data_IF_241008345617
#
_entry.id   IF_241008345617
#
_cell.length_a   1.000
_cell.length_b   1.000
_cell.length_c   1.000
_cell.angle_alpha   90.00
_cell.angle_beta   90.00
_cell.angle_gamma   90.00
#
_symmetry.space_group_name_H-M   'P 1'
#
loop_
_entity.id
_entity.type
_entity.pdbx_description
1 polymer ?
#
# COMPACT_ATOMS: atom_id res chain seq x y z
N UNK A 1 -18.89 -27.67 -1.92
CA UNK A 1 -18.52 -28.74 -2.57
C UNK A 1 -16.90 -28.18 -2.74
N UNK A 2 -16.32 -28.91 -2.28
CA UNK A 2 -14.11 -28.69 -2.26
C UNK A 2 -13.77 -28.71 -3.42
N UNK A 3 -12.72 -28.13 -4.63
CA UNK A 3 -12.46 -28.92 -5.36
C UNK A 3 -11.54 -29.99 -4.63
N UNK A 4 -11.47 -31.22 -5.50
CA UNK A 4 -10.65 -31.84 -5.21
C UNK A 4 -9.27 -31.97 -6.29
N UNK A 5 -8.46 -31.13 -5.30
CA UNK A 5 -6.76 -30.35 -6.58
C UNK A 5 -6.45 -31.58 -6.18
N UNK A 6 -5.46 -31.99 -7.18
CA UNK A 6 -4.20 -32.92 -6.87
C UNK A 6 -3.07 -32.18 -6.23
N UNK A 7 -3.21 -32.62 -4.82
CA UNK A 7 -2.09 -32.05 -3.96
C UNK A 7 -0.79 -31.66 -4.03
N UNK A 8 -0.42 -32.69 -5.08
CA UNK A 8 1.07 -33.11 -5.57
C UNK A 8 1.16 -31.82 -6.70
N UNK A 9 0.51 -32.06 -7.32
CA UNK A 9 0.82 -30.91 -8.74
C UNK A 9 0.71 -29.52 -8.13
N UNK A 10 0.02 -29.30 -7.06
CA UNK A 10 -0.12 -28.12 -6.18
C UNK A 10 1.29 -27.68 -5.88
N UNK A 11 2.10 -28.87 -5.29
CA UNK A 11 2.96 -28.55 -4.51
C UNK A 11 4.71 -28.85 -5.74
N UNK A 12 4.33 -28.91 -6.65
CA UNK A 12 5.18 -28.94 -7.59
C UNK A 12 4.82 -27.75 -8.35
N UNK A 13 4.09 -26.93 -8.19
CA UNK A 13 3.87 -25.58 -9.19
C UNK A 13 4.74 -24.65 -8.29
N UNK A 14 3.92 -25.16 -6.59
CA UNK A 14 4.58 -24.37 -5.62
C UNK A 14 5.73 -24.30 -5.75
N UNK A 15 6.82 -25.18 -5.91
CA UNK A 15 8.44 -25.65 -6.20
C UNK A 15 8.63 -24.88 -7.18
N UNK A 16 8.10 -25.14 -8.42
CA UNK A 16 8.57 -24.11 -9.56
C UNK A 16 8.37 -22.75 -9.59
N UNK A 17 7.63 -22.05 -8.86
CA UNK A 17 6.78 -20.54 -8.57
C UNK A 17 7.85 -20.35 -7.57
N UNK A 18 8.82 -21.21 -6.64
CA UNK A 18 9.40 -20.55 -5.86
C UNK A 18 11.17 -20.37 -6.07
N UNK A 19 11.35 -20.94 -7.46
CA UNK A 19 12.60 -20.78 -7.75
C UNK A 19 12.82 -19.16 -8.78
N UNK A 20 11.51 -18.97 -9.09
CA UNK A 20 11.38 -18.07 -9.90
C UNK A 20 11.11 -16.68 -8.71
N UNK A 21 10.69 -16.76 -8.02
CA UNK A 21 10.39 -15.68 -6.60
C UNK A 21 11.80 -15.56 -5.99
N UNK A 22 12.43 -16.39 -5.90
CA UNK A 22 13.80 -16.36 -5.33
C UNK A 22 14.59 -15.63 -6.12
N UNK A 23 14.50 -15.50 -7.82
CA UNK A 23 15.47 -14.85 -8.67
C UNK A 23 15.01 -13.21 -8.69
N UNK A 24 13.30 -13.33 -8.74
CA UNK A 24 12.97 -11.62 -8.22
C UNK A 24 13.36 -11.18 -7.38
N UNK A 25 13.53 -11.30 -5.98
CA UNK A 25 13.79 -11.05 -4.63
C UNK A 25 15.17 -10.29 -4.81
N UNK A 26 16.35 -11.62 -5.53
CA UNK A 26 17.67 -11.33 -5.78
C UNK A 26 17.54 -10.24 -6.55
N UNK A 27 16.83 -9.88 -8.08
CA UNK A 27 16.74 -8.65 -8.62
C UNK A 27 16.25 -7.43 -7.50
N UNK A 28 15.21 -7.37 -6.83
CA UNK A 28 14.61 -6.23 -6.31
C UNK A 28 15.20 -5.44 -4.90
N UNK A 29 15.92 -7.02 -4.46
CA UNK A 29 16.47 -6.40 -3.06
C UNK A 29 17.25 -5.55 -2.88
N UNK A 30 17.98 -5.01 -3.55
CA UNK A 30 19.37 -3.71 -4.01
C UNK A 30 18.78 -2.94 -4.65
N UNK A 31 17.48 -2.88 -4.97
CA UNK A 31 17.26 -1.58 -5.74
C UNK A 31 16.44 -0.80 -4.95
N UNK A 32 15.93 0.22 -5.13
CA UNK A 32 14.77 1.11 -4.67
C UNK A 32 14.28 2.31 -5.99
N UNK A 33 12.93 2.75 -5.57
CA UNK A 33 12.67 3.65 -6.47
C UNK A 33 12.05 4.85 -5.94
N UNK A 34 11.65 6.29 -6.39
CA UNK A 34 11.20 7.13 -5.97
C UNK A 34 10.47 7.42 -5.03
N UNK A 35 9.31 6.21 -5.03
CA UNK A 35 8.15 5.96 -4.21
C UNK A 35 8.53 5.42 -3.45
N UNK A 36 9.38 4.52 -3.53
CA UNK A 36 10.05 3.80 -2.14
C UNK A 36 10.74 4.74 -1.23
N UNK A 37 11.88 5.64 -1.94
CA UNK A 37 12.71 6.29 -0.89
C UNK A 37 11.53 7.93 0.39
N UNK A 38 10.19 8.00 -0.95
CA UNK A 38 9.41 9.01 -0.57
C UNK A 38 8.57 7.86 0.58
N UNK A 39 8.28 6.70 0.69
CA UNK A 39 7.26 6.10 1.65
C UNK A 39 8.40 6.25 3.03
N UNK A 40 9.97 5.77 2.88
CA UNK A 40 10.84 5.62 3.83
C UNK A 40 10.93 7.15 4.82
N UNK A 41 10.73 8.13 3.94
CA UNK A 41 10.55 9.30 4.26
C UNK A 41 9.45 9.78 5.06
N UNK A 42 8.43 9.28 4.79
CA UNK A 42 7.08 9.32 5.29
C UNK A 42 6.95 8.80 6.76
N UNK A 43 7.53 7.07 7.07
CA UNK A 43 7.74 6.72 7.73
C UNK A 43 8.47 7.24 8.86
N UNK A 44 9.72 7.90 8.61
CA UNK A 44 10.28 8.68 9.21
C UNK A 44 9.75 10.12 9.92
N UNK A 45 8.27 10.21 9.58
CA UNK A 45 8.05 11.73 10.27
C UNK A 45 7.60 12.67 9.21
N UNK A 46 7.90 12.78 7.28
CA UNK A 46 8.02 13.36 7.03
C UNK A 46 6.41 13.68 6.17
N UNK A 47 5.68 14.45 7.01
CA UNK A 47 4.38 14.42 6.65
C UNK A 47 3.62 15.44 6.27
N UNK A 48 4.28 16.56 5.58
CA UNK A 48 3.38 17.78 5.81
C UNK A 48 3.30 18.06 4.15
N UNK A 49 2.97 19.05 3.36
CA UNK A 49 2.84 19.41 2.33
C UNK A 49 2.92 21.00 1.96
N UNK A 50 4.01 21.48 1.32
CA UNK A 50 3.94 22.98 0.69
C UNK A 50 2.70 23.25 -0.57
N UNK A 51 2.19 24.18 -0.62
CA UNK A 51 1.30 24.09 -1.61
C UNK A 51 0.73 22.83 -2.65
N UNK A 52 0.15 22.02 -1.69
CA UNK A 52 -0.40 21.10 -1.77
C UNK A 52 0.46 19.71 -2.20
N UNK A 53 1.96 19.61 -2.62
CA UNK A 53 3.01 18.77 -2.52
C UNK A 53 3.90 18.48 -1.16
N UNK A 54 3.43 17.35 -0.97
CA UNK A 54 4.16 16.72 -0.17
C UNK A 54 5.70 16.71 0.05
N UNK A 55 6.33 16.91 1.10
CA UNK A 55 7.98 17.64 1.37
C UNK A 55 8.17 16.65 1.33
N UNK A 56 8.01 14.91 1.41
CA UNK A 56 8.93 13.85 0.74
C UNK A 56 8.92 14.04 -0.85
N UNK A 57 7.86 14.04 -1.28
CA UNK A 57 8.55 14.48 -2.78
C UNK A 57 9.29 15.36 -2.92
N UNK A 58 9.14 16.68 -2.55
CA UNK A 58 10.44 17.86 -2.97
C UNK A 58 11.53 17.43 -2.81
N UNK A 59 11.86 16.78 -1.23
CA UNK A 59 13.27 15.92 -1.06
C UNK A 59 13.79 14.69 -1.98
N UNK A 60 13.09 13.97 -2.32
CA UNK A 60 13.89 13.07 -3.17
C UNK A 60 13.53 13.27 -4.88
N UNK A 61 12.49 14.18 -5.17
CA UNK A 61 12.86 15.09 -6.59
C UNK A 61 13.81 15.72 -6.02
N UNK A 62 14.50 16.55 -5.76
CA UNK A 62 15.82 17.43 -5.32
C UNK A 62 17.16 16.27 -5.75
N UNK A 63 16.93 15.44 -4.79
CA UNK A 63 18.07 14.60 -4.86
C UNK A 63 18.01 13.30 -6.52
N UNK A 64 16.78 13.11 -6.85
CA UNK A 64 17.31 12.71 -8.30
C UNK A 64 17.56 12.85 -9.32
N UNK A 65 17.11 14.45 -9.18
CA UNK A 65 17.04 15.86 -10.23
C UNK A 65 19.25 16.23 -10.22
N UNK A 66 19.75 15.30 -8.62
CA UNK A 66 21.22 15.90 -8.84
C UNK A 66 21.68 14.01 -9.10
N UNK A 67 21.25 13.00 -9.32
CA UNK A 67 21.79 11.83 -9.30
C UNK A 67 21.99 11.44 -7.83
N UNK A 68 21.55 11.65 -7.10
CA UNK A 68 22.36 11.60 -5.52
C UNK A 68 21.12 10.33 -4.73
N UNK A 69 20.55 9.90 -5.19
CA UNK A 69 19.23 9.14 -4.76
C UNK A 69 19.75 7.34 -4.32
N UNK A 70 21.10 6.97 -5.16
CA UNK A 70 22.52 5.93 -4.68
C UNK A 70 22.42 5.62 -3.00
N UNK A 71 22.62 6.85 -2.41
CA UNK A 71 22.44 6.17 -0.96
C UNK A 71 21.26 6.20 -0.06
N UNK A 72 19.73 6.78 -0.76
CA UNK A 72 18.73 6.71 -0.12
C UNK A 72 18.40 8.30 0.31
N UNK A 73 17.17 8.84 0.08
CA UNK A 73 16.69 9.92 0.93
C UNK A 73 17.21 9.90 2.34
N UNK A 74 16.45 8.94 2.82
CA UNK A 74 16.70 8.62 4.17
C UNK A 74 18.29 8.62 4.94
N UNK A 75 18.91 8.46 4.07
CA UNK A 75 20.55 9.25 4.62
C UNK A 75 20.87 10.44 4.15
N UNK A 76 20.64 11.00 3.25
CA UNK A 76 20.53 12.57 3.40
C UNK A 76 20.03 13.59 4.18
N UNK A 77 18.05 12.96 4.52
CA UNK A 77 17.87 13.24 5.29
C UNK A 77 18.30 13.14 6.69
N UNK A 78 18.35 12.48 6.76
CA UNK A 78 19.20 11.83 8.27
C UNK A 78 20.17 12.00 8.79
N UNK A 79 21.34 12.11 7.66
CA UNK A 79 22.59 13.22 8.31
C UNK A 79 22.56 14.67 8.56
N UNK A 80 21.55 15.56 7.58
CA UNK A 80 21.15 16.50 7.99
C UNK A 80 20.56 16.86 9.50
N UNK A 81 19.63 15.83 9.70
CA UNK A 81 19.24 15.98 11.15
C UNK A 81 20.00 15.89 12.23
N UNK A 82 21.11 15.06 12.03
CA UNK A 82 22.04 14.57 13.24
C UNK A 82 22.77 15.57 12.85
N UNK A 83 23.61 16.63 12.09
CA UNK A 83 24.41 17.37 11.97
C UNK A 83 24.00 19.00 12.66
N UNK A 84 22.40 18.98 12.20
CA UNK A 84 21.75 20.15 12.50
C UNK A 84 20.88 19.88 13.62
N UNK A 85 20.82 18.82 14.64
CA UNK A 85 19.74 18.50 15.71
C UNK A 85 18.67 18.64 15.25
N UNK A 86 17.78 18.41 14.08
CA UNK A 86 16.66 19.17 13.24
C UNK A 86 16.08 17.42 13.38
N UNK A 87 13.99 17.79 13.53
CA UNK A 87 13.78 16.30 13.50
C UNK A 87 13.51 16.28 11.59
N UNK A 88 12.78 15.25 11.30
CA UNK A 88 12.88 15.13 10.15
C UNK A 88 11.86 15.95 9.06
N UNK A 89 11.07 16.55 9.90
CA UNK A 89 9.76 17.72 9.24
C UNK A 89 10.57 19.14 9.27
N UNK A 90 11.32 18.99 10.12
CA UNK A 90 11.74 20.63 10.22
C UNK A 90 13.14 20.64 9.18
N UNK A 91 13.84 19.32 8.82
CA UNK A 91 14.69 19.63 7.55
C UNK A 91 14.12 19.55 6.97
N UNK A 92 13.00 18.33 6.12
CA UNK A 92 12.22 18.66 5.06
C UNK A 92 11.54 20.11 4.74
N UNK A 93 10.96 21.05 5.66
CA UNK A 93 10.77 21.85 5.53
C UNK A 93 11.57 22.97 5.19
N UNK A 94 13.07 23.03 6.11
CA UNK A 94 14.35 23.91 5.31
C UNK A 94 14.45 23.86 3.65
N UNK A 95 14.48 22.50 3.28
CA UNK A 95 15.16 22.09 2.05
C UNK A 95 13.80 22.81 1.12
N UNK A 96 12.38 22.34 1.95
CA UNK A 96 11.65 22.72 0.61
C UNK A 96 11.34 24.38 0.80
N UNK A 97 11.87 24.90 1.53
CA UNK A 97 12.11 26.68 1.85
C UNK A 97 13.10 27.32 1.02
N UNK A 98 14.06 26.29 0.31
CA UNK A 98 15.57 26.46 0.02
C UNK A 98 16.42 27.46 1.20
N UNK A 99 16.44 27.05 2.33
CA UNK A 99 17.14 27.21 3.32
C UNK A 99 17.75 26.17 3.92
N UNK A 100 18.13 24.83 3.01
CA UNK A 100 18.91 23.74 3.67
C UNK A 100 19.01 23.54 2.26
N UNK A 101 20.09 22.97 1.69
CA UNK A 101 20.38 21.74 1.06
C UNK A 101 21.50 20.93 1.24
N UNK A 102 20.96 19.38 1.46
CA UNK A 102 21.04 18.40 1.98
C UNK A 102 22.88 17.96 1.65
N UNK A 103 22.81 18.19 0.31
CA UNK A 103 24.12 17.92 -0.35
C UNK A 103 25.74 18.56 0.11
N UNK A 104 25.22 19.62 0.73
CA UNK A 104 26.55 20.85 1.71
C UNK A 104 26.71 20.54 2.83
N UNK A 105 26.08 19.53 3.19
CA UNK A 105 26.20 18.87 4.87
C UNK A 105 27.36 17.54 4.85
N UNK A 106 28.12 18.05 5.55
CA UNK A 106 29.59 17.02 5.35
C UNK A 106 28.90 15.61 6.11
N UNK A 107 29.06 14.47 5.10
CA UNK A 107 28.40 13.11 5.18
C UNK A 107 29.18 12.32 5.93
N UNK A 108 28.80 11.40 6.82
CA UNK A 108 28.68 10.59 7.44
C UNK A 108 28.59 9.61 7.46
N UNK A 109 29.58 8.51 7.62
CA UNK A 109 29.62 6.75 7.33
C UNK A 109 28.62 5.97 7.45
N UNK A 110 27.46 5.74 6.59
CA UNK A 110 26.46 5.59 6.26
C UNK A 110 26.39 4.44 7.46
N UNK A 111 27.23 3.45 7.49
CA UNK A 111 27.52 2.44 8.78
C UNK A 111 27.13 3.07 10.41
N UNK A 112 27.99 4.02 10.69
CA UNK A 112 27.88 5.30 11.48
C UNK A 112 26.03 5.86 11.84
N UNK A 113 25.70 6.17 10.32
CA UNK A 113 24.55 6.92 10.70
C UNK A 113 22.99 6.08 11.15
N UNK A 114 23.24 4.72 10.11
CA UNK A 114 22.19 3.51 10.60
C UNK A 114 21.34 3.64 11.89
N UNK A 115 21.90 3.40 12.80
CA UNK A 115 21.11 3.37 14.50
C UNK A 115 20.35 4.72 14.52
N UNK A 116 21.25 5.66 14.05
CA UNK A 116 20.15 7.05 14.33
C UNK A 116 18.94 6.95 13.26
N UNK A 117 19.38 6.84 12.02
CA UNK A 117 18.10 6.87 10.70
C UNK A 117 16.90 5.70 11.51
N UNK A 118 17.41 4.77 12.16
CA UNK A 118 16.78 3.46 12.91
C UNK A 118 15.68 4.35 14.02
N UNK A 119 16.51 5.35 14.76
CA UNK A 119 15.80 6.09 15.85
C UNK A 119 14.38 6.73 15.38
N UNK A 120 15.01 7.62 14.12
CA UNK A 120 13.74 8.45 13.46
C UNK A 120 12.65 7.48 12.93
N UNK A 121 13.10 6.30 12.58
CA UNK A 121 11.90 5.61 11.60
C UNK A 121 10.84 5.12 12.89
N UNK A 122 11.58 4.72 14.25
CA UNK A 122 10.67 4.17 15.08
C UNK A 122 9.51 4.70 15.39
N UNK A 123 9.29 5.99 15.59
CA UNK A 123 7.72 6.36 15.59
C UNK A 123 6.81 5.74 15.33
N UNK A 124 7.26 5.91 13.41
CA UNK A 124 5.86 5.20 12.58
C UNK A 124 5.80 4.07 12.54
N UNK A 125 7.37 3.13 12.82
CA UNK A 125 7.04 1.36 12.79
C UNK A 125 5.92 1.21 14.25
N UNK A 126 6.37 2.14 15.57
CA UNK A 126 5.46 2.06 16.52
C UNK A 126 4.15 2.37 16.19
N UNK A 127 3.73 2.81 15.66
CA UNK A 127 2.23 3.56 15.15
C UNK A 127 1.32 2.08 14.49
N UNK A 128 1.93 1.72 13.27
CA UNK A 128 1.90 0.95 12.63
C UNK A 128 1.43 -0.77 13.65
N UNK A 129 2.54 -0.77 14.45
CA UNK A 129 2.16 -2.19 15.48
C UNK A 129 0.88 -1.65 16.36
N UNK A 130 1.13 -0.58 17.21
CA UNK A 130 -0.05 -0.38 17.50
C UNK A 130 -1.82 -0.24 17.07
N UNK A 131 -1.46 0.41 15.73
CA UNK A 131 -3.13 0.45 15.01
C UNK A 131 -2.89 -1.60 14.65
N UNK A 132 -2.29 -2.23 14.19
CA UNK A 132 -2.21 -3.52 14.16
C UNK A 132 -3.10 -4.25 15.32
N UNK A 133 -2.15 -4.18 16.46
CA UNK A 133 -2.83 -4.75 17.98
C UNK A 133 -4.20 -4.13 18.39
N UNK A 134 -4.71 -2.76 18.22
CA UNK A 134 -5.92 -2.03 17.93
C UNK A 134 -6.80 -2.93 17.25
N UNK A 135 -6.45 -3.11 15.80
CA UNK A 135 -7.42 -4.00 14.77
C UNK A 135 -7.99 -4.81 15.71
N UNK A 136 -6.40 -5.69 16.05
CA UNK A 136 -6.63 -7.29 16.09
C UNK A 136 -7.89 -7.26 18.05
N UNK A 137 -7.59 -6.19 18.64
CA UNK A 137 -8.39 -6.30 20.16
C UNK A 137 -9.86 -5.66 19.18
N UNK A 138 -10.62 -4.79 18.51
CA UNK A 138 -11.74 -4.37 17.80
C UNK A 138 -11.91 -6.02 17.21
N UNK A 139 -11.35 -6.44 16.53
CA UNK A 139 -12.40 -7.71 15.33
C UNK A 139 -12.25 -9.03 17.00
N UNK A 140 -11.47 -8.74 17.97
CA UNK A 140 -12.03 -9.84 18.87
C UNK A 140 -13.19 -9.28 19.92
N UNK A 141 -13.48 -7.69 20.22
CA UNK A 141 -14.65 -7.23 20.87
C UNK A 141 -15.51 -7.31 20.00
N UNK A 142 -15.56 -6.72 18.85
CA UNK A 142 -16.78 -6.39 18.25
C UNK A 142 -17.13 -7.74 17.12
N UNK A 143 -16.37 -9.15 16.95
CA UNK A 143 -16.81 -9.88 16.30
C UNK A 143 -16.83 -9.41 14.60
N UNK A 144 -16.79 -10.33 13.27
CA UNK A 144 -17.10 -9.81 12.35
C UNK A 144 -17.98 -10.84 11.97
N UNK A 145 -18.77 -10.56 11.27
CA UNK A 145 -20.41 -11.30 10.47
C UNK A 145 -19.96 -12.49 9.95
N UNK A 146 -21.42 -13.06 9.73
CA UNK A 146 -20.99 -14.20 9.55
C UNK A 146 -20.62 -15.01 7.33
N UNK A 147 -20.24 -15.72 7.41
CA UNK A 147 -19.02 -15.79 6.20
C UNK A 147 -20.49 -15.94 5.13
N UNK A 148 -20.65 -15.91 4.26
CA UNK A 148 -19.59 -14.98 3.09
C UNK A 148 -19.54 -13.54 3.49
N UNK A 149 -18.16 -13.25 3.71
CA UNK A 149 -18.50 -11.76 4.30
C UNK A 149 -19.28 -10.65 2.79
N UNK A 150 -19.63 -9.35 3.12
CA UNK A 150 -20.61 -8.87 2.12
C UNK A 150 -19.62 -7.66 1.78
N UNK A 151 -18.57 -7.23 0.34
CA UNK A 151 -17.81 -6.81 0.17
C UNK A 151 -18.72 -5.50 -0.52
N UNK A 152 -18.52 -3.97 -0.35
CA UNK A 152 -19.32 -2.74 -1.12
C UNK A 152 -17.63 -1.95 -1.34
N UNK A 153 -18.59 -1.23 -2.71
CA UNK A 153 -17.47 -0.29 -2.89
C UNK A 153 -18.32 1.20 -2.75
N UNK A 154 -17.36 2.30 -2.09
CA UNK A 154 -18.09 3.62 -2.37
C UNK A 154 -16.88 4.60 -2.28
N UNK A 155 -16.78 5.21 -3.71
CA UNK A 155 -16.05 5.89 -4.17
C UNK A 155 -16.75 6.97 -5.08
N UNK A 156 -17.25 7.81 -4.31
CA UNK A 156 -17.40 9.20 -5.09
C UNK A 156 -17.04 10.34 -5.68
N UNK A 157 -15.64 10.11 -5.42
CA UNK A 157 -14.99 11.22 -5.07
C UNK A 157 -14.63 12.23 -4.52
N UNK A 158 -15.89 12.57 -3.16
CA UNK A 158 -15.65 13.22 -2.29
C UNK A 158 -15.94 12.57 -0.95
N UNK A 159 -14.95 12.60 -0.36
CA UNK A 159 -14.63 11.68 0.86
C UNK A 159 -15.57 12.28 2.01
N UNK A 160 -16.43 13.31 2.32
CA UNK A 160 -17.23 13.66 2.73
C UNK A 160 -18.93 12.98 2.21
N UNK A 161 -19.16 12.69 1.14
CA UNK A 161 -19.97 12.29 0.61
C UNK A 161 -20.07 10.58 0.90
N UNK A 162 -18.28 10.38 0.76
CA UNK A 162 -18.29 9.04 0.97
C UNK A 162 -18.59 7.94 2.50
N UNK A 163 -18.51 9.30 3.94
CA UNK A 163 -18.64 8.74 4.96
C UNK A 163 -20.58 8.08 4.87
N UNK A 164 -21.14 9.08 4.91
CA UNK A 164 -22.76 8.60 4.91
C UNK A 164 -22.81 7.28 4.23
N UNK A 165 -22.68 7.24 2.82
CA UNK A 165 -23.08 6.08 1.97
C UNK A 165 -22.10 4.47 3.15
N UNK A 166 -20.63 4.94 3.47
CA UNK A 166 -20.03 3.55 3.86
C UNK A 166 -20.79 3.19 5.01
N UNK A 167 -20.92 4.53 5.87
CA UNK A 167 -22.09 4.17 6.97
C UNK A 167 -23.53 3.43 6.40
N UNK A 168 -24.12 4.02 5.76
CA UNK A 168 -25.26 3.20 4.83
C UNK A 168 -25.45 1.80 4.64
N UNK A 169 -23.88 1.69 3.70
CA UNK A 169 -23.70 0.66 3.56
C UNK A 169 -23.44 -0.52 4.53
N UNK A 170 -22.91 -0.49 5.65
CA UNK A 170 -22.31 -0.87 7.06
C UNK A 170 -23.88 -1.13 7.53
N UNK A 171 -24.57 -0.15 7.87
CA UNK A 171 -26.07 -0.67 8.36
C UNK A 171 -26.82 -1.31 7.46
N UNK A 172 -26.78 -1.54 6.19
CA UNK A 172 -27.17 -2.10 5.51
C UNK A 172 -26.73 -3.67 5.28
N UNK A 173 -25.40 -3.97 6.05
CA UNK A 173 -24.97 -5.87 6.03
C UNK A 173 -23.63 -5.24 5.56
N UNK A 174 -23.12 -4.65 4.87
CA UNK A 174 -21.58 -4.75 4.54
C UNK A 174 -20.82 -5.07 6.16
N UNK A 175 -20.08 -5.94 5.43
CA UNK A 175 -18.71 -6.13 6.26
C UNK A 175 -17.42 -5.64 5.98
N UNK A 176 -17.17 -5.37 4.74
CA UNK A 176 -16.11 -4.81 4.02
C UNK A 176 -16.71 -3.50 2.89
N UNK A 177 -16.20 -2.59 3.47
CA UNK A 177 -16.19 -1.10 3.05
C UNK A 177 -14.79 -1.17 2.26
N UNK A 178 -15.10 -0.69 0.77
CA UNK A 178 -13.80 -0.28 0.21
C UNK A 178 -14.36 1.38 -0.42
N UNK A 179 -13.51 2.03 0.25
CA UNK A 179 -13.51 3.73 -0.26
C UNK A 179 -12.01 3.75 -1.01
N UNK A 180 -12.07 3.90 -2.41
CA UNK A 180 -11.36 4.26 -3.24
C UNK A 180 -10.26 4.15 -3.55
N UNK A 181 -9.66 4.06 -4.66
CA UNK A 181 -8.62 4.69 -5.66
C UNK A 181 -9.10 5.58 -6.34
N UNK A 182 -9.07 6.34 -6.67
CA UNK A 182 -9.39 7.68 -8.08
C UNK A 182 -8.71 6.84 -9.14
N UNK A 183 -9.09 6.21 -10.01
CA UNK A 183 -8.43 5.76 -11.25
C UNK A 183 -7.09 6.79 -11.50
N UNK A 184 -7.11 8.28 -12.05
CA UNK A 184 -6.58 9.27 -11.80
C UNK A 184 -5.05 9.04 -10.96
N UNK A 185 -5.46 8.65 -9.74
CA UNK A 185 -4.56 8.67 -8.82
C UNK A 185 -3.38 7.40 -9.19
N UNK A 186 -3.23 6.54 -10.11
CA UNK A 186 -2.63 5.71 -10.56
C UNK A 186 -1.50 5.84 -11.63
N UNK A 187 -2.07 7.15 -12.16
CA UNK A 187 -0.97 8.23 -12.62
C UNK A 187 -0.25 9.49 -12.01
N UNK A 188 -0.49 9.68 -10.95
CA UNK A 188 -0.03 10.78 -10.45
C UNK A 188 1.31 9.85 -9.92
N UNK A 189 2.47 10.69 -9.63
CA UNK A 189 3.42 10.60 -9.04
C UNK A 189 3.88 10.64 -7.29
N UNK A 190 2.85 11.22 -6.70
CA UNK A 190 2.16 11.44 -5.55
C UNK A 190 0.94 11.62 -5.12
N UNK A 191 0.98 10.91 -3.44
CA UNK A 191 -0.33 10.78 -3.24
C UNK A 191 -0.74 12.19 -2.50
N UNK A 192 -1.98 12.44 -2.88
CA UNK A 192 -2.29 14.07 -2.59
C UNK A 192 -2.61 14.39 -0.96
N UNK A 193 -2.43 15.80 -0.49
CA UNK A 193 -2.40 15.85 0.82
C UNK A 193 -3.33 16.07 1.36
N UNK A 194 -4.02 15.98 2.95
CA UNK A 194 -5.03 15.95 2.92
C UNK A 194 -6.63 15.48 2.77
N UNK A 195 -7.61 16.04 3.82
CA UNK A 195 -8.86 15.32 2.63
C UNK A 195 -9.24 15.56 1.36
N UNK A 196 -9.76 15.19 0.59
CA UNK A 196 -10.28 15.57 -0.78
C UNK A 196 -11.58 15.40 -0.80
N UNK A 197 -11.83 16.05 -1.69
CA UNK A 197 -13.38 16.51 -2.37
C UNK A 197 -14.12 16.07 -3.59
N UNK A 198 -12.26 15.99 -4.77
CA UNK A 198 -12.86 15.57 -5.97
C UNK A 198 -12.10 14.22 -6.06
N UNK A 199 -12.49 13.52 -6.55
CA UNK A 199 -11.85 12.66 -7.58
C UNK A 199 -12.40 12.40 -8.89
N UNK A 200 -11.63 11.27 -9.67
CA UNK A 200 -11.83 10.91 -10.99
C UNK A 200 -11.82 9.78 -11.09
N UNK A 201 -13.03 8.79 -11.11
CA UNK A 201 -13.40 7.22 -10.98
C UNK A 201 -12.93 6.80 -9.69
N UNK A 202 -13.23 7.29 -8.88
CA UNK A 202 -12.91 7.14 -6.86
C UNK A 202 -12.21 8.43 -6.27
N UNK A 203 -11.87 8.27 -5.16
CA UNK A 203 -11.47 8.98 -3.91
C UNK A 203 -10.04 8.96 -3.70
N UNK A 204 -9.53 9.74 -3.79
CA UNK A 204 -8.13 9.61 -3.48
C UNK A 204 -7.88 9.03 -1.99
N UNK A 205 -6.41 8.39 -1.86
CA UNK A 205 -6.42 7.10 -1.06
C UNK A 205 -5.47 8.14 -0.37
N UNK A 206 -5.72 9.55 0.29
CA UNK A 206 -4.86 10.22 1.28
C UNK A 206 -4.62 9.76 2.89
N UNK A 207 -3.73 10.03 3.37
CA UNK A 207 -3.90 9.92 4.90
C UNK A 207 -5.00 10.17 5.86
N UNK A 208 -5.07 11.09 5.55
CA UNK A 208 -6.33 12.20 6.27
C UNK A 208 -7.77 11.15 5.52
N UNK A 209 -7.83 11.03 4.46
CA UNK A 209 -9.08 10.18 3.92
C UNK A 209 -9.10 8.61 4.38
N UNK A 210 -8.33 8.32 4.77
CA UNK A 210 -8.14 6.51 5.13
C UNK A 210 -8.79 6.88 6.78
N UNK A 211 -7.78 8.34 7.77
CA UNK A 211 -8.31 8.92 9.05
C UNK A 211 -10.21 9.04 9.10
N UNK A 212 -10.85 9.43 8.47
CA UNK A 212 -11.44 10.24 8.42
C UNK A 212 -12.73 8.57 8.33
N UNK A 213 -12.30 8.04 7.21
CA UNK A 213 -13.30 6.94 6.79
C UNK A 213 -12.84 5.39 8.10
N UNK A 214 -12.40 5.14 8.45
CA UNK A 214 -11.43 4.64 9.71
C UNK A 214 -12.53 5.01 10.64
N UNK A 215 -12.54 6.32 11.31
CA UNK A 215 -13.03 6.65 12.43
C UNK A 215 -14.55 6.61 12.02
N UNK A 216 -15.09 6.66 11.04
CA UNK A 216 -16.42 6.54 10.81
C UNK A 216 -16.84 4.97 10.73
N UNK A 217 -16.51 4.62 10.36
CA UNK A 217 -16.46 2.80 10.61
C UNK A 217 -16.42 2.21 11.78
N UNK A 218 -15.53 2.85 12.65
CA UNK A 218 -15.66 2.27 14.16
C UNK A 218 -16.74 2.86 14.59
N UNK A 219 -16.86 3.84 14.52
CA UNK A 219 -18.16 4.57 15.35
C UNK A 219 -19.45 3.87 14.78
N UNK A 220 -19.69 3.39 13.54
CA UNK A 220 -20.85 2.25 12.60
C UNK A 220 -20.99 1.16 13.68
N UNK A 221 -19.52 0.94 14.05
CA UNK A 221 -19.26 -0.83 13.97
C UNK A 221 -19.94 -1.00 15.25
N UNK A 222 -19.44 0.13 16.07
CA UNK A 222 -19.33 0.13 17.81
C UNK A 222 -21.13 -0.01 17.66
N UNK A 223 -22.04 1.26 17.17
CA UNK A 223 -23.27 0.91 17.43
C UNK A 223 -23.87 -0.23 16.37
N UNK A 224 -23.48 -0.63 15.70
CA UNK A 224 -23.81 -2.35 14.82
C UNK A 224 -23.90 -3.36 15.88
N UNK A 225 -22.37 -2.93 16.87
CA UNK A 225 -21.51 -4.86 17.83
C UNK A 225 -21.01 -5.18 16.41
N UNK A 226 -20.27 -5.13 15.74
CA UNK A 226 -19.77 -6.02 14.82
C UNK A 226 -18.58 -4.94 13.84
N UNK A 227 -17.51 -5.78 13.75
CA UNK A 227 -16.10 -5.00 13.24
C UNK A 227 -16.33 -4.67 11.88
N UNK A 228 -16.46 -3.60 10.89
CA UNK A 228 -16.33 -2.91 9.47
C UNK A 228 -15.20 -3.26 9.10
N UNK A 229 -14.74 -3.67 8.18
CA UNK A 229 -13.27 -4.02 7.48
C UNK A 229 -13.16 -2.51 7.25
N UNK A 230 -12.21 -1.63 6.69
CA UNK A 230 -11.41 -1.08 5.45
C UNK A 230 -10.91 -1.53 4.69
N UNK A 231 -10.98 -1.27 3.26
CA UNK A 231 -10.36 -1.28 2.09
C UNK A 231 -10.17 -0.35 1.49
N UNK A 232 -8.86 -1.06 0.64
CA UNK A 232 -8.53 0.52 0.03
C UNK A 232 -7.54 -0.67 -1.36
N UNK A 233 -7.77 0.38 -2.67
CA UNK A 233 -6.84 -0.24 -3.51
C UNK A 233 -5.47 0.51 -3.53
N UNK A 234 -4.58 -0.36 -3.66
CA UNK A 234 -3.26 0.20 -3.55
C UNK A 234 -2.25 -0.46 -4.90
N UNK A 235 -2.53 0.66 -5.83
CA UNK A 235 -1.56 0.23 -7.03
C UNK A 235 -1.39 1.52 -8.15
N UNK A 236 -0.91 1.44 -8.83
CA UNK A 236 0.17 2.80 -9.66
C UNK A 236 1.02 3.23 -8.98
N UNK A 237 1.64 4.48 -9.78
CA UNK A 237 2.82 4.95 -9.48
C UNK A 237 3.41 5.25 -7.83
N UNK A 238 2.61 5.22 -7.06
CA UNK A 238 2.36 5.98 -5.70
C UNK A 238 2.06 4.92 -4.82
N UNK A 239 2.49 3.47 -4.94
CA UNK A 239 2.03 2.04 -4.45
C UNK A 239 2.63 1.90 -2.80
N UNK A 240 3.69 1.75 -2.95
CA UNK A 240 4.46 1.81 -1.57
C UNK A 240 3.71 3.28 -0.43
N UNK A 241 3.66 4.46 -1.08
CA UNK A 241 3.04 5.51 -0.31
C UNK A 241 1.40 5.11 0.39
N UNK A 242 0.68 4.73 -0.23
CA UNK A 242 -0.37 4.20 0.04
C UNK A 242 -0.99 3.36 0.92
N UNK A 243 0.06 1.87 0.65
CA UNK A 243 0.54 0.90 1.56
C UNK A 243 0.98 1.57 3.04
N UNK A 244 1.91 2.64 3.01
CA UNK A 244 2.26 3.45 4.25
C UNK A 244 0.97 3.96 5.29
N UNK A 245 0.71 4.86 3.98
CA UNK A 245 -0.23 5.68 4.77
C UNK A 245 -1.37 4.75 5.10
N UNK A 246 -2.10 4.07 4.42
CA UNK A 246 -2.88 2.71 4.73
C UNK A 246 -2.71 2.03 6.32
N UNK A 247 -1.23 1.98 6.34
CA UNK A 247 -1.05 1.24 7.56
C UNK A 247 -0.78 2.00 8.36
N UNK A 248 -0.38 3.60 8.53
CA UNK A 248 -0.69 4.10 9.35
C UNK A 248 -2.03 4.74 10.32
N UNK A 249 -2.75 4.54 9.72
CA UNK A 249 -4.37 4.57 9.33
C UNK A 249 -5.20 3.47 9.62
N UNK A 250 -4.45 2.42 10.35
CA UNK A 250 -5.22 1.24 9.98
C UNK A 250 -6.11 0.54 9.21
N UNK A 251 -5.48 0.57 8.48
CA UNK A 251 -6.48 -0.16 6.94
C UNK A 251 -6.47 -1.72 7.42
N UNK A 252 -7.35 -2.29 6.75
CA UNK A 252 -7.94 -3.54 7.41
C UNK A 252 -7.02 -4.79 5.97
N UNK A 253 -7.71 -4.40 4.89
CA UNK A 253 -7.39 -5.40 3.48
C UNK A 253 -6.63 -3.91 2.54
N UNK A 254 -5.85 -4.56 1.63
CA UNK A 254 -5.41 -3.30 0.30
C UNK A 254 -5.19 -4.38 -1.16
N UNK A 255 -6.30 -4.23 -1.66
CA UNK A 255 -5.95 -4.85 -3.08
C UNK A 255 -4.69 -4.24 -3.73
N UNK A 256 -3.78 -4.95 -4.01
CA UNK A 256 -2.40 -4.40 -4.44
C UNK A 256 -2.55 -4.97 -5.91
N UNK A 257 -1.39 -4.74 -6.77
CA UNK A 257 -1.80 -5.12 -8.10
C UNK A 257 -1.24 -6.58 -8.47
N UNK A 258 -2.06 -6.71 -9.17
CA UNK A 258 -1.45 -8.20 -9.75
C UNK A 258 -0.48 -8.32 -10.87
N UNK A 259 0.21 -9.56 -10.16
CA UNK A 259 1.65 -9.73 -10.91
C UNK A 259 1.50 -10.13 -12.43
N UNK A 260 0.32 -11.07 -12.73
CA UNK A 260 -0.12 -10.88 -14.46
C UNK A 260 -0.34 -9.30 -14.94
N UNK A 261 -0.81 -8.55 -15.00
CA UNK A 261 -0.81 -7.25 -14.85
C UNK A 261 0.58 -6.53 -15.07
N UNK A 262 1.25 -6.54 -14.08
CA UNK A 262 2.53 -6.09 -14.21
C UNK A 262 3.42 -6.93 -15.24
N UNK A 263 3.65 -7.92 -15.20
CA UNK A 263 4.38 -9.18 -16.09
C UNK A 263 4.25 -8.59 -17.54
N UNK A 264 2.36 -8.49 -18.08
CA UNK A 264 2.02 -8.20 -19.46
C UNK A 264 1.68 -7.50 -19.68
N UNK A 265 1.16 -5.95 -18.68
CA UNK A 265 1.02 -4.80 -19.42
C UNK A 265 1.47 -3.08 -18.46
N UNK A 266 2.56 -3.51 -17.44
CA UNK A 266 2.76 -2.61 -17.20
C UNK A 266 4.04 -2.09 -18.35
N UNK A 267 3.96 -0.84 -17.98
CA UNK A 267 5.51 -0.08 -18.94
C UNK A 267 6.61 0.02 -18.27
N UNK A 268 6.54 -0.21 -16.86
CA UNK A 268 7.64 -0.20 -16.25
C UNK A 268 8.01 -1.33 -15.34
N UNK A 269 7.64 -2.55 -15.41
CA UNK A 269 7.34 -3.67 -14.92
C UNK A 269 8.71 -3.83 -13.75
N UNK A 270 9.86 -3.50 -14.04
CA UNK A 270 10.90 -3.70 -13.07
C UNK A 270 10.43 -2.69 -11.65
N UNK A 271 10.39 -1.61 -11.67
CA UNK A 271 9.84 -0.47 -11.12
C UNK A 271 8.18 -0.80 -10.27
N UNK A 272 7.83 -1.71 -10.86
CA UNK A 272 6.17 -2.00 -10.34
C UNK A 272 6.95 -3.40 -9.18
N UNK A 273 7.50 -3.87 -9.80
CA UNK A 273 7.52 -4.68 -8.89
C UNK A 273 8.87 -4.82 -7.69
N UNK A 274 9.51 -3.67 -7.67
CA UNK A 274 10.37 -2.92 -6.71
C UNK A 274 9.09 -2.50 -5.81
N UNK A 275 8.19 -1.61 -6.00
CA UNK A 275 7.08 -0.80 -5.64
C UNK A 275 6.23 -1.61 -4.81
N UNK A 276 5.99 -3.07 -5.41
CA UNK A 276 4.79 -3.79 -5.26
C UNK A 276 5.34 -4.50 -3.77
N UNK A 277 6.73 -5.31 -4.01
CA UNK A 277 7.73 -6.21 -3.01
C UNK A 277 7.94 -5.02 -1.63
N UNK A 278 7.70 -3.77 -1.96
CA UNK A 278 8.09 -2.50 -0.57
C UNK A 278 6.73 -2.57 -0.14
N UNK A 279 5.76 -2.77 -1.16
CA UNK A 279 4.52 -2.38 0.14
C UNK A 279 3.66 -3.57 0.65
N UNK A 280 4.17 -5.18 -0.23
CA UNK A 280 3.92 -5.84 0.74
C UNK A 280 5.01 -6.06 1.98
N UNK A 281 5.97 -5.86 2.03
CA UNK A 281 6.76 -5.94 3.25
C UNK A 281 5.66 -5.23 4.48
N UNK A 282 5.47 -3.88 3.78
CA UNK A 282 4.69 -2.82 5.12
C UNK A 282 3.40 -3.52 5.20
N UNK A 283 2.88 -4.13 4.61
CA UNK A 283 1.33 -5.26 4.33
C UNK A 283 1.51 -6.37 5.65
N UNK A 284 2.91 -7.01 5.35
CA UNK A 284 3.39 -8.12 5.99
C UNK A 284 3.33 -7.58 7.66
N UNK A 285 4.19 -6.50 8.08
CA UNK A 285 4.32 -5.46 8.73
C UNK A 285 3.22 -5.38 9.92
N UNK A 286 2.16 -4.70 8.90
CA UNK A 286 1.19 -3.88 9.53
C UNK A 286 0.09 -5.14 9.89
N UNK A 287 0.23 -6.71 9.46
CA UNK A 287 -1.13 -7.38 9.27
C UNK A 287 -2.10 -7.19 8.19
N UNK A 288 -2.06 -6.43 7.22
CA UNK A 288 -2.63 -6.24 6.42
C UNK A 288 -2.73 -6.99 5.75
N UNK A 289 -4.29 -7.61 5.71
CA UNK A 289 -4.88 -8.71 4.12
C UNK A 289 -4.63 -8.31 2.57
N UNK A 290 -4.12 -8.84 1.85
CA UNK A 290 -3.57 -8.74 0.81
C UNK A 290 -5.27 -9.16 -0.32
N UNK A 291 -5.01 -8.78 -1.06
CA UNK A 291 -5.91 -8.84 -2.45
C UNK A 291 -5.26 -8.68 -3.44
N UNK A 292 -4.57 -9.86 -4.61
CA UNK A 292 -4.32 -9.62 -5.53
C UNK A 292 -4.68 -9.33 -6.64
N UNK A 293 -5.87 -9.70 -6.97
CA UNK A 293 -6.81 -9.23 -7.61
C UNK A 293 -6.25 -10.01 -9.61
N UNK A 294 -5.80 -11.07 -9.37
CA UNK A 294 -5.14 -11.53 -10.15
C UNK A 294 -6.35 -12.00 -11.13
N UNK A 295 -7.65 -12.16 -10.65
CA UNK A 295 -8.73 -12.83 -11.58
C UNK A 295 -9.69 -11.77 -12.13
N UNK A 296 -9.62 -10.56 -12.01
CA UNK A 296 -9.82 -9.54 -12.65
C UNK A 296 -9.68 -9.43 -14.02
N UNK A 297 -8.40 -10.42 -14.41
CA UNK A 297 -8.21 -10.49 -16.16
C UNK A 297 -8.83 -11.51 -16.75
N UNK A 298 -9.59 -12.85 -15.96
CA UNK A 298 -10.09 -13.62 -16.33
C UNK A 298 -11.48 -13.51 -17.17
N UNK A 299 -12.37 -12.34 -16.69
CA UNK A 299 -13.60 -11.77 -17.36
C UNK A 299 -13.52 -11.35 -19.21
N UNK A 300 -11.75 -11.14 -19.54
CA UNK A 300 -11.58 -11.33 -20.92
C UNK A 300 -11.73 -12.48 -21.82
N UNK A 301 -12.24 -12.28 -23.05
CA UNK A 301 -11.41 -13.82 -24.03
C UNK A 301 -10.15 -13.59 -23.84
N UNK A 302 -9.33 -13.00 -23.87
CA UNK A 302 -8.02 -13.08 -23.93
C UNK A 302 -7.63 -13.47 -22.61
N UNK A 303 -7.88 -12.82 -21.59
CA UNK A 303 -7.46 -14.05 -20.10
C UNK A 303 -8.19 -15.16 -20.03
N UNK A 304 -8.98 -15.35 -20.81
CA UNK A 304 -9.50 -17.08 -21.22
C UNK A 304 -8.97 -18.28 -20.88
N UNK A 305 -8.40 -17.63 -22.15
CA UNK A 305 -7.36 -17.73 -23.53
C UNK A 305 -6.07 -18.25 -22.74
N UNK A 306 -5.70 -17.32 -22.08
CA UNK A 306 -4.35 -17.01 -21.16
C UNK A 306 -4.82 -17.86 -19.90
N UNK A 307 -5.64 -18.81 -19.11
CA UNK A 307 -5.75 -19.10 -18.08
C UNK A 307 -4.68 -19.60 -17.64
N UNK A 308 -4.07 -20.32 -18.06
CA UNK A 308 -2.86 -20.94 -17.75
C UNK A 308 -1.34 -20.30 -17.32
N UNK A 309 -1.58 -18.58 -17.95
CA UNK A 309 -0.29 -18.21 -17.66
C UNK A 309 -0.67 -16.89 -16.35
N UNK A 310 -2.06 -16.91 -15.96
CA UNK A 310 -2.51 -16.02 -14.85
C UNK A 310 -2.30 -17.19 -13.81
N UNK A 311 -2.80 -18.79 -14.04
CA UNK A 311 -2.48 -19.66 -12.83
C UNK A 311 -1.47 -19.66 -12.51
N UNK A 312 -0.12 -19.63 -13.45
CA UNK A 312 1.08 -19.79 -13.07
C UNK A 312 1.55 -18.50 -12.52
N UNK A 313 1.08 -16.98 -12.93
CA UNK A 313 1.45 -16.20 -12.34
C UNK A 313 0.92 -15.76 -10.58
N UNK A 314 -0.37 -16.22 -10.81
CA UNK A 314 -1.15 -16.31 -9.03
C UNK A 314 0.16 -17.48 -8.06
N UNK A 315 0.74 -18.41 -8.42
CA UNK A 315 1.41 -19.39 -8.10
C UNK A 315 2.89 -18.12 -7.58
N UNK A 316 3.49 -17.65 -8.61
CA UNK A 316 4.82 -16.71 -8.69
C UNK A 316 4.10 -15.50 -7.68
N UNK A 317 3.22 -15.03 -7.73
CA UNK A 317 2.27 -14.02 -6.74
C UNK A 317 2.19 -14.56 -5.25
N UNK A 318 1.92 -15.32 -5.13
CA UNK A 318 1.82 -16.46 -3.76
C UNK A 318 3.35 -16.53 -3.04
N UNK A 319 4.49 -16.88 -3.50
CA UNK A 319 5.59 -17.09 -3.43
C UNK A 319 6.19 -15.48 -3.32
N UNK A 320 6.43 -15.14 -4.16
CA UNK A 320 6.53 -13.72 -3.67
C UNK A 320 5.92 -12.94 -2.51
N UNK A 321 4.96 -12.70 -2.30
CA UNK A 321 4.31 -12.40 -1.15
C UNK A 321 4.83 -13.10 0.32
N UNK A 322 4.80 -14.28 0.35
CA UNK A 322 5.18 -14.75 1.18
C UNK A 322 6.84 -14.83 1.36
N UNK A 323 7.78 -14.58 0.71
CA UNK A 323 9.17 -13.82 0.64
C UNK A 323 9.13 -12.66 1.50
N UNK A 324 8.09 -11.41 0.65
CA UNK A 324 8.08 -10.13 1.84
C UNK A 324 7.98 -10.60 3.01
N UNK A 325 7.22 -11.44 3.74
CA UNK A 325 6.56 -11.94 4.73
C UNK A 325 5.42 -12.22 5.31
N UNK A 326 4.71 -11.64 4.30
CA UNK A 326 2.93 -11.91 4.18
C UNK A 326 3.26 -13.64 4.98
N UNK A 327 1.94 -13.79 5.90
CA UNK A 327 1.68 -14.91 5.90
C UNK A 327 0.37 -15.17 5.24
N UNK A 328 0.85 -17.09 4.99
CA UNK A 328 -0.94 -17.55 3.94
C UNK A 328 -2.08 -17.14 4.45
N UNK A 329 -2.59 -16.75 5.91
CA UNK A 329 -3.41 -16.42 5.95
C UNK A 329 -4.05 -14.60 5.63
N UNK A 330 -2.87 -13.70 5.33
CA UNK A 330 -2.63 -12.61 4.80
C UNK A 330 -2.93 -12.23 3.48
N UNK A 331 -3.13 -14.00 2.71
CA UNK A 331 -3.24 -13.23 1.21
C UNK A 331 -4.62 -14.04 1.01
N UNK A 332 -5.73 -13.16 0.77
CA UNK A 332 -6.70 -13.22 0.09
C UNK A 332 -6.50 -13.46 -1.24
N UNK A 333 -6.41 -14.64 -1.67
CA UNK A 333 -6.91 -15.31 -3.40
C UNK A 333 -8.34 -14.52 -3.43
N UNK A 334 -8.85 -12.95 -3.28
CA UNK A 334 -10.14 -12.65 -3.38
C UNK A 334 -10.31 -12.18 -4.48
N UNK A 335 -11.07 -12.49 -5.26
CA UNK A 335 -11.58 -12.20 -6.48
C UNK A 335 -12.67 -11.00 -5.92
N UNK A 336 -11.63 -9.68 -6.28
CA UNK A 336 -12.87 -8.84 -6.66
C UNK A 336 -13.70 -8.62 -7.91
N UNK A 337 -14.88 -9.59 -8.17
CA UNK A 337 -15.59 -10.06 -9.00
C UNK A 337 -15.90 -8.39 -9.07
N UNK A 338 -15.69 -7.35 -10.06
CA UNK A 338 -16.13 -6.65 -10.65
C UNK A 338 -16.85 -7.29 -11.78
N UNK A 339 -18.22 -6.92 -11.39
CA UNK A 339 -19.27 -7.86 -12.39
C UNK A 339 -19.06 -6.59 -12.65
N UNK A 340 -18.43 -5.81 -14.48
CA UNK A 340 -19.00 -5.38 -15.69
C UNK A 340 -20.14 -5.74 -15.48
N UNK A 341 -21.10 -4.33 -15.60
CA UNK A 341 -22.41 -4.61 -15.57
C UNK A 341 -23.14 -4.49 -17.59
N UNK A 342 -21.83 -4.46 -18.19
CA UNK A 342 -21.91 -4.86 -19.59
C UNK A 342 -21.68 -6.07 -20.09
N UNK A 343 -21.55 -6.76 -19.26
CA UNK A 343 -21.57 -8.54 -19.18
C UNK A 343 -22.59 -9.09 -19.44
N UNK A 344 -23.81 -8.67 -19.10
CA UNK A 344 -24.96 -9.54 -19.17
C UNK A 344 -25.93 -9.03 -20.04
N UNK A 345 -25.12 -9.04 -21.68
CA UNK A 345 -25.73 -9.48 -22.97
C UNK A 345 -25.08 -10.48 -23.63
#
# INVERSE_FOLDING_TARGET
MKLQLDTSLVKECRQAAGKIADEVQRFIGPRSTQSVERTVLRLMGVNDAIDGVPLANIIVDNLAARGELGLGAAYWLGNACKQLGLSPQEAAAKVAANELDLLAIPREEPGVLRPFLQELAQPGLRKIVDNRRQREQMQQKLKMGPAPLLYVIVATGDIMRDVPQAQAAAEQGADIVAVIRTTGQSLLDYVPHGATREGFGGTYATQENFRIMRKALDETGEKLGRYIMLVNYCSGLCMPEIAALGALERLDMMLNDALYGILFRDINMERTLIDQNFSRVINAYAGIIINSGEDNYLTTSDAVAEAHTVTASQFINEQLALAAGLSPWQMGLGHAFEIDPDLED
#
